data_IF_829159047666
#
_entry.id   IF_829159047666
#
_cell.length_a   1.000
_cell.length_b   1.000
_cell.length_c   1.000
_cell.angle_alpha   90.00
_cell.angle_beta   90.00
_cell.angle_gamma   90.00
#
_symmetry.space_group_name_H-M   'P 1'
#
loop_
_entity.id
_entity.type
_entity.pdbx_description
1 polymer ?
#
# COMPACT_ATOMS: atom_id res chain seq x y z
N UNK A 1 1.56 9.77 -20.41
CA UNK A 1 2.83 8.21 -20.86
C UNK A 1 3.09 8.09 -19.58
N UNK A 2 3.88 6.84 -19.52
CA UNK A 2 4.25 5.96 -18.96
C UNK A 2 5.58 5.32 -18.65
N UNK A 3 6.78 5.33 -18.16
CA UNK A 3 8.71 5.00 -18.30
C UNK A 3 8.60 3.48 -18.20
N UNK A 4 9.55 2.66 -18.35
CA UNK A 4 9.81 1.41 -18.35
C UNK A 4 10.08 1.54 -16.51
N UNK A 5 10.02 -0.08 -16.40
CA UNK A 5 10.77 -0.43 -15.30
C UNK A 5 12.54 0.03 -14.68
N UNK A 6 12.73 0.07 -13.63
CA UNK A 6 14.22 0.29 -13.59
C UNK A 6 14.73 -0.25 -13.96
N UNK A 7 14.92 -1.79 -13.81
CA UNK A 7 15.69 -3.08 -14.96
C UNK A 7 14.89 -3.80 -15.45
N UNK A 8 15.99 -4.60 -15.75
CA UNK A 8 15.21 -6.24 -16.79
C UNK A 8 15.01 -7.00 -15.19
N UNK A 9 15.75 -7.27 -14.22
CA UNK A 9 15.25 -8.07 -13.40
C UNK A 9 14.19 -7.63 -12.77
N UNK A 10 13.63 -6.45 -12.73
CA UNK A 10 12.26 -6.40 -12.23
C UNK A 10 11.12 -6.65 -13.40
N UNK A 11 11.50 -6.62 -14.62
CA UNK A 11 10.37 -6.87 -15.18
C UNK A 11 10.36 -8.37 -15.91
N UNK A 12 11.45 -9.37 -15.32
CA UNK A 12 11.24 -10.73 -15.62
C UNK A 12 10.29 -10.85 -13.90
N UNK A 13 10.25 -10.50 -13.13
CA UNK A 13 9.69 -10.26 -11.93
C UNK A 13 8.19 -9.86 -11.75
N UNK A 14 8.15 -8.90 -13.04
CA UNK A 14 6.86 -8.42 -12.50
C UNK A 14 6.15 -9.45 -13.54
N UNK A 15 6.67 -9.90 -14.76
CA UNK A 15 5.79 -11.10 -15.75
C UNK A 15 5.48 -12.22 -15.24
N UNK A 16 6.69 -12.85 -14.02
CA UNK A 16 6.66 -14.41 -13.06
C UNK A 16 5.16 -13.82 -12.31
N UNK A 17 5.46 -12.71 -11.60
CA UNK A 17 4.38 -12.13 -10.34
C UNK A 17 2.92 -11.96 -11.43
N UNK A 18 2.70 -11.68 -12.77
CA UNK A 18 1.41 -11.72 -13.47
C UNK A 18 1.05 -13.14 -13.91
N UNK A 19 2.06 -13.81 -14.08
CA UNK A 19 1.55 -15.42 -14.72
C UNK A 19 0.86 -15.77 -13.06
N UNK A 20 1.83 -15.42 -12.32
CA UNK A 20 1.05 -16.29 -10.68
C UNK A 20 -0.11 -15.64 -10.30
N UNK A 21 -0.83 -14.33 -11.00
CA UNK A 21 -1.77 -14.13 -10.54
C UNK A 21 -2.78 -14.14 -11.73
N UNK A 22 -2.07 -14.90 -12.96
CA UNK A 22 -3.47 -15.12 -14.11
C UNK A 22 -3.92 -17.17 -13.52
N UNK A 23 -3.16 -17.36 -12.79
CA UNK A 23 -3.64 -18.96 -12.21
C UNK A 23 -5.04 -18.50 -11.70
N UNK A 24 -5.73 -17.31 -10.71
CA UNK A 24 -7.11 -17.30 -10.42
C UNK A 24 -7.57 -15.92 -10.87
N UNK A 25 -7.05 -15.74 -11.97
CA UNK A 25 -7.98 -14.53 -12.60
C UNK A 25 -7.20 -14.07 -14.11
N UNK A 26 -8.00 -13.67 -14.64
CA UNK A 26 -8.02 -12.64 -16.14
C UNK A 26 -7.92 -11.81 -16.80
N UNK A 27 -6.78 -11.41 -17.34
CA UNK A 27 -6.60 -10.40 -18.35
C UNK A 27 -8.03 -10.01 -19.12
N UNK A 28 -8.60 -8.35 -18.56
CA UNK A 28 -9.73 -7.82 -19.08
C UNK A 28 -9.18 -6.46 -19.47
N UNK A 29 -8.22 -5.96 -19.74
CA UNK A 29 -7.12 -4.82 -20.49
C UNK A 29 -6.09 -4.84 -20.10
N UNK A 30 -6.02 -4.61 -21.97
CA UNK A 30 -4.24 -4.35 -21.82
C UNK A 30 -3.45 -5.75 -21.66
N UNK A 31 -2.43 -5.69 -21.77
CA UNK A 31 -1.36 -7.30 -22.11
C UNK A 31 -0.30 -7.06 -21.72
N UNK A 32 0.92 -7.23 -20.71
CA UNK A 32 1.78 -7.02 -19.91
C UNK A 32 3.11 -7.16 -21.42
N UNK A 33 3.22 -7.34 -22.22
CA UNK A 33 4.13 -7.66 -23.61
C UNK A 33 3.24 -7.22 -24.52
N UNK A 34 2.12 -6.62 -24.69
CA UNK A 34 1.29 -6.04 -26.21
C UNK A 34 1.43 -4.53 -25.94
N UNK A 35 0.80 -4.34 -27.06
CA UNK A 35 0.47 -2.68 -26.88
C UNK A 35 2.37 -1.74 -27.62
N UNK A 36 1.85 -0.72 -28.55
CA UNK A 36 2.65 0.50 -28.69
C UNK A 36 3.74 1.20 -27.89
N UNK A 37 4.54 1.14 -28.34
CA UNK A 37 5.67 2.46 -27.55
C UNK A 37 6.19 3.09 -28.09
N UNK A 38 6.30 4.66 -27.70
CA UNK A 38 6.89 5.41 -27.88
C UNK A 38 8.23 5.42 -28.66
N UNK A 39 8.98 5.38 -29.40
CA UNK A 39 10.58 4.88 -29.81
C UNK A 39 10.66 4.27 -28.77
N UNK A 40 10.40 3.13 -28.56
CA UNK A 40 10.82 1.92 -27.75
C UNK A 40 10.00 0.46 -28.59
N UNK A 41 10.46 -0.70 -28.46
CA UNK A 41 10.38 -2.05 -28.42
C UNK A 41 10.32 -2.47 -27.06
N UNK A 42 9.16 -3.63 -27.25
CA UNK A 42 9.37 -4.28 -25.55
C UNK A 42 10.55 -5.07 -25.37
N UNK A 43 11.18 -5.52 -26.57
CA UNK A 43 12.68 -5.83 -26.35
C UNK A 43 13.79 -5.50 -26.22
N UNK A 44 13.41 -3.84 -26.10
CA UNK A 44 14.53 -3.16 -25.94
C UNK A 44 14.71 -1.99 -24.16
N UNK A 45 14.24 -2.98 -23.58
CA UNK A 45 14.33 -2.35 -22.33
C UNK A 45 12.98 -3.10 -21.30
N UNK A 46 13.19 -2.36 -20.00
CA UNK A 46 12.23 -2.70 -18.91
C UNK A 46 10.66 -2.59 -19.29
N UNK A 47 10.07 -1.91 -20.30
CA UNK A 47 8.99 -2.14 -20.57
C UNK A 47 7.74 -3.24 -20.12
N UNK A 48 6.73 -2.54 -19.56
CA UNK A 48 5.65 -3.57 -19.99
C UNK A 48 4.49 -2.44 -19.45
N UNK A 49 3.45 -2.99 -20.55
CA UNK A 49 2.12 -2.54 -20.71
C UNK A 49 1.37 -2.22 -19.77
N UNK A 50 0.45 -1.56 -19.34
CA UNK A 50 -0.80 -1.79 -18.33
C UNK A 50 -1.47 -2.30 -18.37
N UNK A 51 -1.61 -3.71 -17.55
CA UNK A 51 -2.72 -4.51 -17.70
C UNK A 51 -3.60 -4.59 -16.24
N UNK A 52 -5.11 -4.68 -16.77
CA UNK A 52 -6.00 -5.12 -15.70
C UNK A 52 -6.13 -6.25 -15.88
N UNK A 53 -5.94 -6.94 -14.69
CA UNK A 53 -6.86 -7.83 -14.28
C UNK A 53 -8.00 -8.41 -13.67
N UNK A 54 -8.84 -9.49 -13.89
CA UNK A 54 -10.31 -9.58 -12.95
C UNK A 54 -10.32 -11.12 -12.51
N UNK A 55 -10.18 -10.95 -11.21
CA UNK A 55 -10.49 -11.94 -10.46
C UNK A 55 -11.96 -12.26 -9.93
N UNK A 56 -12.78 -13.24 -10.35
CA UNK A 56 -14.47 -13.21 -10.78
C UNK A 56 -14.83 -13.81 -9.09
N UNK A 57 -14.04 -14.97 -8.56
CA UNK A 57 -13.69 -15.15 -6.96
C UNK A 57 -13.03 -14.93 -5.96
N UNK A 58 -12.92 -13.82 -5.62
CA UNK A 58 -11.86 -13.29 -5.08
C UNK A 58 -11.72 -13.96 -3.56
N UNK A 59 -12.84 -14.54 -3.10
CA UNK A 59 -12.95 -15.09 -1.60
C UNK A 59 -12.05 -16.38 -1.63
N UNK A 60 -12.35 -17.32 -2.83
CA UNK A 60 -11.61 -18.41 -2.96
C UNK A 60 -9.93 -18.58 -3.68
N UNK A 61 -9.78 -16.79 -4.22
CA UNK A 61 -8.24 -17.02 -4.29
C UNK A 61 -7.64 -16.95 -3.76
N UNK A 62 -6.06 -17.35 -3.46
CA UNK A 62 -4.98 -16.78 -2.38
C UNK A 62 -4.09 -16.45 -3.49
N UNK A 63 -3.75 -16.40 -4.99
CA UNK A 63 -2.47 -15.48 -5.37
C UNK A 63 -2.91 -14.13 -5.26
N UNK A 64 -3.97 -13.93 -5.65
CA UNK A 64 -4.44 -12.08 -6.06
C UNK A 64 -3.96 -11.53 -4.72
N UNK A 65 -4.22 -11.98 -3.47
CA UNK A 65 -4.00 -11.28 -2.03
C UNK A 65 -2.39 -11.92 -1.54
N UNK A 66 -2.04 -12.90 -2.02
CA UNK A 66 -0.52 -13.12 -1.65
C UNK A 66 0.90 -12.22 -2.32
N UNK A 67 0.24 -12.10 -3.41
CA UNK A 67 1.03 -11.83 -4.68
C UNK A 67 0.85 -10.30 -5.08
N UNK A 68 2.52 -9.25 -4.87
CA UNK A 68 2.72 -8.15 -5.14
C UNK A 68 3.51 -7.82 -5.90
N UNK A 69 2.76 -7.95 -7.48
CA UNK A 69 3.40 -7.49 -8.51
C UNK A 69 4.28 -6.35 -8.54
N UNK A 70 5.28 -5.82 -8.70
CA UNK A 70 5.65 -4.65 -8.86
C UNK A 70 5.79 -3.65 -10.22
N UNK A 71 4.86 -3.71 -10.89
CA UNK A 71 4.96 -3.23 -12.17
C UNK A 71 3.54 -2.43 -12.34
N UNK A 72 3.24 -1.97 -13.48
CA UNK A 72 1.82 -1.49 -14.07
C UNK A 72 0.55 -2.43 -14.09
N UNK A 73 0.75 -3.29 -13.23
CA UNK A 73 -0.65 -4.29 -13.11
C UNK A 73 -1.50 -4.20 -12.15
N UNK A 74 -3.09 -4.31 -12.21
CA UNK A 74 -4.33 -4.17 -11.00
C UNK A 74 -4.98 -5.18 -11.07
N UNK A 75 -6.01 -6.13 -10.54
CA UNK A 75 -6.34 -6.78 -10.12
C UNK A 75 -7.89 -6.13 -9.39
N UNK A 76 -8.76 -6.63 -10.27
CA UNK A 76 -10.30 -6.16 -10.13
C UNK A 76 -10.60 -7.48 -9.21
N UNK A 77 -11.26 -7.04 -7.95
CA UNK A 77 -11.76 -8.30 -7.36
C UNK A 77 -13.57 -7.36 -6.91
N UNK A 78 -13.91 -7.60 -7.36
CA UNK A 78 -15.69 -7.48 -7.03
C UNK A 78 -15.91 -8.52 -5.61
N UNK A 79 -16.72 -7.58 -5.16
CA UNK A 79 -17.36 -7.94 -3.90
C UNK A 79 -19.12 -7.42 -3.52
N UNK A 80 -19.98 -7.91 -2.66
CA UNK A 80 -21.17 -8.02 -2.12
C UNK A 80 -21.93 -6.58 -2.21
N UNK A 81 -21.25 -5.57 -2.14
CA UNK A 81 -21.63 -4.24 -1.91
C UNK A 81 -21.46 -3.89 -0.24
N UNK A 82 -21.23 -4.83 0.67
CA UNK A 82 -21.47 -4.84 1.74
C UNK A 82 -19.89 -4.46 2.43
N UNK A 83 -19.70 -3.62 3.55
CA UNK A 83 -18.47 -2.93 3.99
C UNK A 83 -17.80 -4.26 5.08
N UNK A 84 -18.29 -5.05 5.69
CA UNK A 84 -17.94 -6.16 5.97
C UNK A 84 -16.94 -7.54 5.09
N UNK A 85 -17.63 -7.58 3.93
CA UNK A 85 -17.05 -8.39 2.98
C UNK A 85 -15.76 -7.90 2.40
N UNK A 86 -15.72 -6.53 1.66
CA UNK A 86 -14.81 -5.66 1.47
C UNK A 86 -13.56 -5.59 2.46
N UNK A 87 -14.06 -5.14 3.38
CA UNK A 87 -13.07 -5.49 4.92
C UNK A 87 -12.28 -6.84 5.27
N UNK A 88 -13.24 -8.10 4.62
CA UNK A 88 -12.12 -9.26 4.60
C UNK A 88 -11.34 -9.35 3.53
N UNK A 89 -12.08 -9.05 2.35
CA UNK A 89 -10.81 -8.94 0.81
C UNK A 89 -9.54 -8.50 1.26
N UNK A 90 -9.43 -7.08 1.76
CA UNK A 90 -8.22 -5.83 1.84
C UNK A 90 -7.63 -6.90 3.44
N UNK A 91 -8.20 -7.46 4.36
CA UNK A 91 -7.34 -7.83 5.18
C UNK A 91 -6.60 -9.32 5.23
N UNK A 92 -6.79 -9.99 3.90
CA UNK A 92 -6.17 -10.84 3.03
C UNK A 92 -4.76 -10.67 2.46
N UNK A 93 -4.61 -9.02 2.24
CA UNK A 93 -3.38 -9.15 1.90
C UNK A 93 -2.49 -8.12 2.91
N UNK A 94 -2.78 -9.09 4.26
CA UNK A 94 -1.91 -9.01 5.32
C UNK A 94 -0.83 -7.44 5.69
N UNK A 95 -1.71 -6.84 5.30
CA UNK A 95 -1.44 -5.07 5.53
C UNK A 95 -1.11 -4.26 4.08
N UNK A 96 -1.56 -2.97 4.43
CA UNK A 96 -1.19 -2.15 3.34
C UNK A 96 -0.71 -0.74 3.80
N UNK A 97 -0.16 -0.37 3.14
CA UNK A 97 0.43 1.12 2.91
C UNK A 97 -0.70 2.05 2.98
N UNK A 98 -1.25 1.83 1.75
CA UNK A 98 -2.40 2.54 2.23
C UNK A 98 -3.81 1.99 1.50
N UNK A 99 -4.69 2.64 1.53
CA UNK A 99 -6.85 2.10 1.05
C UNK A 99 -6.81 2.64 0.51
N UNK A 100 -7.63 3.35 -0.87
CA UNK A 100 -8.77 3.74 -0.97
C UNK A 100 -10.13 3.86 -1.46
N UNK A 101 -10.91 4.89 -0.22
CA UNK A 101 -12.10 4.01 -0.48
C UNK A 101 -12.71 5.64 -1.10
N UNK A 102 -13.90 4.77 -2.00
CA UNK A 102 -14.52 6.35 -3.12
C UNK A 102 -15.62 5.86 -2.92
N UNK A 103 -16.77 6.68 -2.17
CA UNK A 103 -18.10 6.65 -1.76
C UNK A 103 -18.89 7.75 -0.84
N UNK A 104 -20.03 7.76 -1.13
CA UNK A 104 -20.68 8.62 -0.31
C UNK A 104 -21.65 8.65 0.89
N UNK A 105 -21.84 7.26 0.65
CA UNK A 105 -22.45 5.95 2.02
C UNK A 105 -21.96 6.57 3.21
N UNK A 106 -22.42 7.32 4.19
CA UNK A 106 -21.57 7.35 5.37
C UNK A 106 -21.49 5.79 6.16
N UNK A 107 -22.46 5.61 6.11
CA UNK A 107 -22.59 4.29 7.35
C UNK A 107 -21.49 3.32 6.72
N UNK A 108 -21.85 2.63 5.43
CA UNK A 108 -20.36 2.39 4.71
C UNK A 108 -18.80 2.56 4.83
N UNK A 109 -18.58 3.69 4.92
CA UNK A 109 -17.63 4.50 5.11
C UNK A 109 -17.33 4.20 6.69
N UNK A 110 -17.80 4.51 7.47
CA UNK A 110 -17.91 4.39 8.87
C UNK A 110 -17.47 3.13 9.09
N UNK A 111 -17.85 1.87 8.79
CA UNK A 111 -17.77 0.95 9.02
C UNK A 111 -16.54 0.43 7.84
N UNK A 112 -15.63 0.81 7.06
CA UNK A 112 -14.95 0.37 6.80
C UNK A 112 -13.63 1.39 7.46
N UNK A 113 -13.64 2.10 7.91
CA UNK A 113 -12.70 2.78 8.60
C UNK A 113 -12.40 2.18 10.05
N UNK A 114 -13.43 1.42 10.44
CA UNK A 114 -13.40 1.05 11.63
C UNK A 114 -12.94 -0.66 11.42
N UNK A 115 -13.06 -1.25 10.53
CA UNK A 115 -13.21 -2.64 10.17
C UNK A 115 -11.19 -2.26 9.86
N UNK A 116 -10.85 -1.36 8.92
CA UNK A 116 -9.21 -1.27 8.19
C UNK A 116 -8.14 -0.43 8.65
N UNK A 117 -9.07 0.21 10.03
CA UNK A 117 -7.87 1.28 10.27
C UNK A 117 -6.17 0.43 10.81
N UNK A 118 -6.37 -0.73 11.86
CA UNK A 118 -5.78 -1.93 12.16
C UNK A 118 -4.58 -2.08 11.00
N UNK A 119 -5.57 -2.54 10.04
CA UNK A 119 -4.91 -2.80 8.87
C UNK A 119 -4.12 -2.13 7.26
N UNK A 120 -4.14 -0.85 7.67
CA UNK A 120 -3.86 -0.15 6.89
C UNK A 120 -2.86 0.74 7.76
N UNK A 121 -1.70 1.90 6.86
CA UNK A 121 -1.17 2.62 7.44
C UNK A 121 -1.50 4.05 7.31
N UNK A 122 -2.70 4.20 6.08
CA UNK A 122 -3.14 5.20 5.67
C UNK A 122 -3.79 5.23 5.11
N UNK A 123 -5.85 5.42 5.17
CA UNK A 123 -6.72 5.24 4.37
C UNK A 123 -7.19 6.57 4.11
N UNK A 124 -7.51 6.69 3.02
CA UNK A 124 -7.97 7.84 2.01
C UNK A 124 -8.89 7.83 1.40
N UNK A 125 -10.04 8.46 2.24
CA UNK A 125 -11.56 8.90 2.00
C UNK A 125 -11.89 10.07 1.32
N UNK A 126 -12.60 9.39 0.24
CA UNK A 126 -12.96 10.56 -1.02
C UNK A 126 -14.44 10.51 -1.01
N UNK A 127 -15.08 11.46 -1.43
CA UNK A 127 -16.49 11.52 -1.82
C UNK A 127 -16.41 12.36 -2.96
N UNK A 128 -17.90 12.59 -3.51
CA UNK A 128 -17.90 13.03 -4.54
C UNK A 128 -17.64 14.99 -4.59
N UNK A 129 -17.25 15.16 -3.47
CA UNK A 129 -17.82 16.50 -3.11
C UNK A 129 -15.76 17.08 -3.50
N UNK A 130 -15.23 16.25 -3.07
CA UNK A 130 -14.09 16.37 -2.79
C UNK A 130 -13.25 15.74 -4.07
N UNK A 131 -13.57 14.22 -4.63
CA UNK A 131 -13.04 14.10 -5.35
C UNK A 131 -11.53 14.59 -6.70
N UNK A 132 -12.16 15.76 -6.85
CA UNK A 132 -11.65 16.37 -7.86
C UNK A 132 -10.75 17.48 -7.16
N UNK A 133 -10.67 17.44 -6.21
CA UNK A 133 -9.32 18.20 -5.06
C UNK A 133 -8.92 17.36 -4.33
N UNK A 134 -9.44 16.13 -3.90
CA UNK A 134 -7.97 15.31 -3.47
C UNK A 134 -6.68 15.16 -3.86
N UNK A 135 -5.64 14.75 -3.01
CA UNK A 135 -4.24 14.36 -3.09
C UNK A 135 -4.43 13.05 -3.69
N UNK A 136 -3.86 12.71 -4.57
CA UNK A 136 -3.56 11.11 -4.67
C UNK A 136 -3.25 10.31 -3.38
N UNK A 137 -3.35 9.23 -3.17
CA UNK A 137 -3.46 8.23 -2.50
C UNK A 137 -1.96 8.28 -2.75
N UNK A 138 -1.18 8.17 -3.30
CA UNK A 138 0.36 8.41 -3.79
C UNK A 138 1.25 9.23 -2.80
N UNK A 139 0.47 10.32 -2.40
CA UNK A 139 1.22 11.72 -1.65
C UNK A 139 1.29 11.14 -0.17
N UNK A 140 2.22 11.11 0.48
CA UNK A 140 2.71 10.78 1.63
C UNK A 140 2.87 12.49 2.14
N UNK A 141 1.98 13.15 3.11
CA UNK A 141 2.66 14.34 3.72
C UNK A 141 3.66 13.99 4.25
N UNK A 142 4.60 14.94 5.22
CA UNK A 142 5.72 15.06 5.80
C UNK A 142 4.60 14.40 7.22
N UNK A 143 3.90 14.67 7.83
CA UNK A 143 2.99 14.65 8.88
C UNK A 143 2.26 13.33 9.09
N UNK A 144 1.87 13.03 8.25
CA UNK A 144 1.23 10.92 7.84
C UNK A 144 2.57 9.81 8.25
N UNK A 145 1.63 8.97 8.14
CA UNK A 145 2.37 7.61 8.52
C UNK A 145 2.29 7.29 6.80
N UNK A 146 3.90 6.83 6.63
CA UNK A 146 4.16 6.38 5.38
C UNK A 146 4.70 4.76 5.37
N UNK A 147 4.94 3.88 6.45
CA UNK A 147 4.41 2.45 6.67
C UNK A 147 3.35 2.07 6.42
N UNK A 148 2.88 0.65 7.39
CA UNK A 148 2.18 0.22 7.94
C UNK A 148 2.19 -1.15 8.42
N UNK A 149 1.16 -1.93 8.86
CA UNK A 149 1.06 -2.99 9.58
C UNK A 149 1.65 -4.33 8.30
N UNK A 150 1.76 -5.55 9.49
CA UNK A 150 1.97 -6.74 8.51
C UNK A 150 2.76 -6.28 8.02
N UNK A 151 2.35 -6.69 6.26
CA UNK A 151 3.49 -6.96 5.35
C UNK A 151 3.83 -5.64 4.49
N UNK A 152 3.09 -4.49 5.19
CA UNK A 152 3.48 -3.32 4.29
C UNK A 152 5.03 -2.31 4.93
N UNK A 153 4.95 -3.16 6.33
CA UNK A 153 6.36 -2.65 6.92
C UNK A 153 6.19 -1.86 7.57
N UNK A 154 6.92 -1.33 8.91
CA UNK A 154 6.77 -0.62 9.71
C UNK A 154 7.24 0.77 9.46
N UNK A 155 6.78 2.52 9.19
CA UNK A 155 7.76 3.55 9.32
C UNK A 155 6.55 4.66 9.46
N UNK A 156 7.28 5.91 10.14
CA UNK A 156 6.14 7.26 11.01
C UNK A 156 6.70 7.89 9.49
N UNK A 157 7.26 7.92 8.71
CA UNK A 157 6.97 9.18 7.50
C UNK A 157 8.66 8.69 6.90
N UNK A 158 8.88 9.38 5.71
CA UNK A 158 9.69 9.01 4.75
C UNK A 158 11.47 9.61 5.42
N UNK A 159 10.71 10.72 6.18
CA UNK A 159 12.12 11.09 6.91
C UNK A 159 12.17 12.58 7.72
N UNK A 160 13.29 12.77 8.37
CA UNK A 160 12.74 13.80 9.30
C UNK A 160 13.22 13.07 10.38
N UNK A 161 13.10 14.32 11.99
CA UNK A 161 13.27 13.33 13.20
C UNK A 161 12.09 12.01 13.44
N UNK A 162 11.27 12.22 12.76
CA UNK A 162 10.09 11.29 13.11
C UNK A 162 10.59 10.08 12.08
N UNK A 163 11.02 9.80 11.50
CA UNK A 163 11.57 8.41 10.71
C UNK A 163 12.63 8.14 11.59
N UNK A 164 13.37 8.84 12.60
CA UNK A 164 14.61 8.24 13.14
C UNK A 164 14.41 7.35 14.18
N UNK A 165 12.59 7.28 14.74
CA UNK A 165 12.14 6.89 15.71
C UNK A 165 12.18 5.29 15.50
N UNK A 166 12.41 4.58 14.36
CA UNK A 166 12.61 3.45 14.65
C UNK A 166 13.45 2.96 14.24
N UNK A 167 14.79 3.53 14.25
CA UNK A 167 15.85 3.05 14.48
C UNK A 167 16.51 3.49 15.97
N UNK A 168 15.39 4.04 17.15
CA UNK A 168 16.01 4.04 18.08
C UNK A 168 15.14 3.12 18.88
N UNK A 169 16.18 2.71 20.22
CA UNK A 169 15.89 1.78 21.10
C UNK A 169 15.29 2.44 22.51
N UNK A 170 14.13 2.57 23.03
CA UNK A 170 13.20 2.76 23.97
C UNK A 170 13.44 2.71 25.60
N UNK A 171 14.66 2.65 26.13
CA UNK A 171 14.16 1.80 27.14
C UNK A 171 13.98 2.54 28.76
N UNK A 172 13.39 2.00 29.77
CA UNK A 172 12.25 2.95 30.40
C UNK A 172 14.21 2.32 31.75
N UNK A 173 14.14 3.42 32.67
CA UNK A 173 15.27 3.48 33.67
C UNK A 173 14.32 4.14 35.12
N UNK A 174 14.46 3.26 35.66
CA UNK A 174 13.87 3.58 36.61
C UNK A 174 14.90 3.74 38.28
N UNK A 175 14.51 4.22 39.47
CA UNK A 175 15.29 4.57 40.47
C UNK A 175 15.10 5.83 41.06
N UNK A 176 15.88 6.45 41.78
CA UNK A 176 16.07 7.36 42.36
C UNK A 176 15.93 8.53 41.11
N UNK A 177 15.32 9.39 41.17
CA UNK A 177 15.18 10.66 40.30
C UNK A 177 16.16 11.48 40.19
N UNK A 178 16.67 11.97 41.33
CA UNK A 178 18.13 13.07 41.45
C UNK A 178 19.16 12.29 41.08
N UNK A 179 19.07 10.88 41.56
CA UNK A 179 20.60 10.28 41.19
C UNK A 179 20.73 10.23 39.68
N UNK A 180 19.95 9.51 38.86
CA UNK A 180 19.78 8.97 37.56
C UNK A 180 19.87 10.24 36.88
N UNK A 181 19.26 11.92 37.36
CA UNK A 181 19.21 12.83 36.41
C UNK A 181 21.13 13.23 36.07
N UNK A 182 21.28 13.45 37.74
CA UNK A 182 22.77 13.63 37.98
C UNK A 182 23.89 12.46 37.03
N UNK A 183 23.38 11.12 37.22
CA UNK A 183 24.01 10.84 36.36
C UNK A 183 24.38 10.54 34.95
N UNK A 184 23.19 10.95 34.04
CA UNK A 184 22.78 11.37 32.70
C UNK A 184 23.16 12.71 31.96
N UNK A 185 23.44 13.72 33.19
CA UNK A 185 23.88 15.05 32.92
C UNK A 185 22.29 15.94 32.57
N UNK A 186 20.88 15.20 33.00
CA UNK A 186 19.94 16.07 32.70
C UNK A 186 19.67 16.53 33.90
N UNK A 187 19.26 18.24 33.42
CA UNK A 187 18.58 18.94 34.53
C UNK A 187 17.30 18.24 35.53
N UNK A 188 17.47 18.21 36.36
CA UNK A 188 16.20 17.79 37.04
C UNK A 188 15.15 18.90 37.08
N UNK A 189 15.16 19.61 36.27
CA UNK A 189 14.32 21.19 36.74
C UNK A 189 13.62 21.18 34.74
N UNK A 190 14.24 20.33 34.30
CA UNK A 190 13.62 20.56 32.33
C UNK A 190 12.56 19.79 31.95
#
# INVERSE_FOLDING_TARGET
>A
HMGPLSTMAQKRAALEGIEHLLTESRIVYGHPTEGQLEGATHQQGAFISPTLLLAETPDDAIQVHSVEVFGPVATLMPYDGSSSHVAQLVRRGEGCLVTSVYGDDRGFLTDVIHELSAWNGRLVITDAKIAAKAYGPGMALPHLLHGGPGRAGGGEELGGLRGLRIYQQRTAIQGNGPLIARMLGIDADA
#
